data_IF_518063608679
#
_entry.id   IF_518063608679
#
_cell.length_a   1.000
_cell.length_b   1.000
_cell.length_c   1.000
_cell.angle_alpha   90.00
_cell.angle_beta   90.00
_cell.angle_gamma   90.00
#
_symmetry.space_group_name_H-M   'P 1'
#
loop_
_entity.id
_entity.type
_entity.pdbx_description
1 polymer ?
#
# COMPACT_ATOMS: atom_id res chain seq x y z
N UNK A 1 -12.76 -9.83 12.60
CA UNK A 1 -13.39 -9.87 11.28
C UNK A 1 -12.60 -8.33 10.91
N UNK A 2 -12.13 -8.64 9.28
CA UNK A 2 -11.70 -7.17 8.47
C UNK A 2 -13.08 -6.86 7.66
N UNK A 3 -13.06 -5.34 8.02
CA UNK A 3 -14.03 -4.98 7.31
C UNK A 3 -13.51 -4.37 5.65
N UNK A 4 -14.81 -4.40 4.76
CA UNK A 4 -13.97 -3.80 3.61
C UNK A 4 -15.19 -2.59 3.21
N UNK A 5 -15.08 -1.90 3.06
CA UNK A 5 -15.94 -0.77 1.95
C UNK A 5 -16.13 -0.75 0.45
N UNK A 6 -17.16 -0.52 0.56
CA UNK A 6 -18.04 -0.55 -1.15
C UNK A 6 -17.63 0.89 -1.69
N UNK A 7 -17.21 0.82 -2.63
CA UNK A 7 -16.80 2.00 -3.54
C UNK A 7 -17.82 2.29 -5.07
N UNK A 8 -17.96 3.63 -5.13
CA UNK A 8 -18.77 4.23 -6.68
C UNK A 8 -17.79 3.71 -7.90
N UNK A 9 -16.13 4.16 -7.42
CA UNK A 9 -15.30 3.72 -8.68
C UNK A 9 -15.25 2.16 -8.34
N UNK A 10 -15.29 1.93 -10.06
CA UNK A 10 -14.91 0.56 -10.40
C UNK A 10 -13.40 0.01 -9.88
N UNK A 11 -12.45 1.30 -10.35
CA UNK A 11 -11.25 0.57 -9.94
C UNK A 11 -11.13 0.40 -8.44
N UNK A 12 -11.16 1.46 -8.07
CA UNK A 12 -10.92 1.27 -6.28
C UNK A 12 -11.82 -0.11 -5.38
N UNK A 13 -13.22 -0.18 -5.91
CA UNK A 13 -14.01 -1.94 -5.77
C UNK A 13 -13.11 -2.97 -5.89
N UNK A 14 -12.52 -2.79 -7.66
CA UNK A 14 -11.79 -3.86 -8.01
C UNK A 14 -10.89 -4.53 -6.92
N UNK A 15 -9.91 -3.09 -6.68
CA UNK A 15 -8.81 -3.17 -5.37
C UNK A 15 -9.58 -3.99 -4.20
N UNK A 16 -10.24 -3.52 -4.13
CA UNK A 16 -11.10 -4.38 -2.29
C UNK A 16 -11.08 -5.94 -2.67
N UNK A 17 -12.09 -6.14 -4.16
CA UNK A 17 -12.03 -7.56 -4.35
C UNK A 17 -11.12 -8.28 -4.62
N UNK A 18 -9.95 -8.03 -4.66
CA UNK A 18 -8.56 -8.62 -5.22
C UNK A 18 -8.20 -8.73 -3.37
N UNK A 19 -8.08 -7.68 -2.76
CA UNK A 19 -7.60 -7.93 -1.54
C UNK A 19 -8.38 -8.99 -0.47
N UNK A 20 -9.71 -8.74 -0.65
CA UNK A 20 -10.52 -9.94 0.05
C UNK A 20 -10.26 -11.24 0.02
N UNK A 21 -9.65 -11.55 -2.05
CA UNK A 21 -9.32 -12.59 -2.50
C UNK A 21 -8.34 -13.19 -1.60
N UNK A 22 -7.43 -12.42 -1.27
CA UNK A 22 -5.97 -12.35 -0.90
C UNK A 22 -6.25 -12.08 0.96
N UNK A 23 -7.33 -12.32 1.26
CA UNK A 23 -7.28 -11.67 2.80
C UNK A 23 -6.75 -13.14 3.31
N UNK A 24 -6.88 -14.46 2.80
CA UNK A 24 -6.83 -15.88 3.81
C UNK A 24 -4.66 -15.64 3.74
N UNK A 25 -3.95 -15.36 3.01
CA UNK A 25 -2.69 -15.34 3.09
C UNK A 25 -1.96 -13.81 3.97
N UNK A 26 -2.64 -12.71 4.18
CA UNK A 26 -2.33 -12.08 4.31
C UNK A 26 -2.58 -11.88 5.93
N UNK A 27 -3.40 -12.40 6.40
CA UNK A 27 -3.47 -13.04 7.58
C UNK A 27 -2.82 -13.80 8.71
N UNK A 28 -1.74 -14.65 7.98
CA UNK A 28 -1.04 -15.38 8.97
C UNK A 28 0.10 -14.57 8.76
N UNK A 29 0.55 -13.17 8.23
CA UNK A 29 1.38 -12.27 8.19
C UNK A 29 1.48 -10.80 8.74
N UNK A 30 0.33 -10.33 8.94
CA UNK A 30 0.04 -8.85 9.21
C UNK A 30 -1.21 -8.95 10.54
N UNK A 31 -0.60 -8.49 11.40
CA UNK A 31 -1.60 -8.19 12.89
C UNK A 31 -2.99 -7.66 12.98
N UNK A 32 -2.97 -6.14 12.11
CA UNK A 32 -3.69 -5.67 12.05
C UNK A 32 -3.98 -4.92 10.36
N UNK A 33 -4.92 -5.00 9.63
CA UNK A 33 -5.28 -4.49 8.54
C UNK A 33 -6.70 -3.28 8.83
N UNK A 34 -6.48 -2.64 8.25
CA UNK A 34 -6.98 -1.59 8.24
C UNK A 34 -7.77 -0.71 7.42
N UNK A 35 -8.76 -0.65 7.12
CA UNK A 35 -8.72 -0.36 5.51
C UNK A 35 -10.05 0.71 5.72
N UNK A 36 -10.20 1.90 5.20
CA UNK A 36 -11.16 2.57 5.42
C UNK A 36 -11.19 3.17 3.75
N UNK A 37 -12.80 3.76 3.99
CA UNK A 37 -13.50 4.76 2.63
C UNK A 37 -13.20 5.60 3.14
N UNK A 38 -12.05 7.09 2.37
CA UNK A 38 -12.59 8.63 3.09
C UNK A 38 -12.41 9.16 1.31
N UNK A 39 -12.90 10.67 1.82
CA UNK A 39 -13.61 11.29 0.83
C UNK A 39 -12.36 12.50 1.42
N UNK A 40 -11.99 12.95 -0.11
CA UNK A 40 -10.90 14.41 -0.52
C UNK A 40 -11.58 14.73 -1.05
N UNK A 41 -11.41 16.44 -0.52
CA UNK A 41 -12.48 17.48 -1.21
C UNK A 41 -11.76 18.49 -1.97
N UNK A 42 -11.96 18.31 -2.85
CA UNK A 42 -10.70 19.16 -3.93
C UNK A 42 -11.92 19.75 -5.03
N UNK A 43 -11.64 21.43 -4.81
CA UNK A 43 -12.27 22.31 -5.92
C UNK A 43 -13.85 21.90 -5.62
N UNK A 44 -14.43 21.80 -4.01
CA UNK A 44 -15.67 21.52 -3.81
C UNK A 44 -16.09 19.93 -4.01
N UNK A 45 -15.95 19.06 -5.41
CA UNK A 45 -16.08 17.74 -5.60
C UNK A 45 -15.19 17.09 -4.03
N UNK A 46 -16.35 15.90 -4.25
CA UNK A 46 -15.97 14.83 -3.11
C UNK A 46 -15.15 13.41 -3.85
N UNK A 47 -14.03 13.35 -3.38
CA UNK A 47 -13.32 12.05 -4.31
C UNK A 47 -13.23 11.17 -3.25
N UNK A 48 -13.73 9.87 -4.15
CA UNK A 48 -13.43 8.55 -3.20
C UNK A 48 -11.62 8.29 -2.78
N UNK A 49 -11.64 7.95 -2.20
CA UNK A 49 -10.29 7.56 -1.70
C UNK A 49 -10.29 6.13 -1.06
N UNK A 50 -9.36 5.07 -0.94
CA UNK A 50 -8.96 4.28 -0.27
C UNK A 50 -7.86 4.03 0.52
N UNK A 51 -7.80 4.36 1.66
CA UNK A 51 -7.18 4.06 2.48
C UNK A 51 -6.55 2.33 3.13
N UNK A 52 -5.75 1.72 2.69
CA UNK A 52 -5.08 0.69 3.50
C UNK A 52 -3.89 1.12 4.51
N UNK A 53 -3.49 0.92 5.32
CA UNK A 53 -2.85 -0.38 6.49
C UNK A 53 -2.57 -1.19 7.34
N UNK A 54 -1.42 -1.61 7.11
CA UNK A 54 -1.17 -3.03 7.28
C UNK A 54 0.00 -3.30 8.19
N UNK A 55 -0.28 -3.56 9.45
CA UNK A 55 0.86 -3.76 10.64
C UNK A 55 1.14 -5.09 10.93
N UNK A 56 2.70 -5.52 10.88
CA UNK A 56 3.14 -6.23 11.63
C UNK A 56 3.29 -6.93 12.77
N UNK A 57 3.08 -7.73 12.99
CA UNK A 57 2.33 -9.25 14.12
C UNK A 57 2.98 -8.73 15.66
N UNK A 58 4.59 -8.99 15.22
CA UNK A 58 5.18 -9.78 16.21
C UNK A 58 6.30 -8.25 17.10
N UNK A 59 6.09 -7.16 16.93
CA UNK A 59 7.48 -6.16 17.38
C UNK A 59 6.97 -4.91 17.54
N UNK A 60 6.85 -3.82 18.55
CA UNK A 60 7.11 -2.88 18.94
C UNK A 60 7.59 -1.51 17.98
N UNK A 61 8.50 -2.26 17.17
CA UNK A 61 9.24 -1.50 16.42
C UNK A 61 8.76 -2.18 14.88
N UNK A 62 7.91 -2.66 14.66
CA UNK A 62 6.61 -2.74 13.36
C UNK A 62 6.95 -2.09 12.16
N UNK A 63 7.17 -3.26 10.86
CA UNK A 63 6.69 -2.39 9.37
C UNK A 63 5.37 -2.17 9.87
N UNK A 64 5.13 -0.86 9.22
CA UNK A 64 4.01 0.11 8.28
C UNK A 64 3.84 0.13 7.24
N UNK A 65 2.88 -0.73 6.41
CA UNK A 65 2.88 -0.14 4.93
C UNK A 65 1.40 0.24 4.78
N UNK A 66 1.52 1.68 4.02
CA UNK A 66 0.45 2.63 3.90
C UNK A 66 -0.14 2.51 2.57
N UNK A 67 -1.15 2.08 1.42
CA UNK A 67 -1.56 2.20 0.43
C UNK A 67 -3.10 3.51 0.14
N UNK A 68 -2.29 4.17 -0.58
CA UNK A 68 -3.85 5.05 -0.56
C UNK A 68 -4.44 4.75 -2.04
N UNK A 69 -5.30 4.97 -2.56
CA UNK A 69 -6.02 4.85 -4.18
C UNK A 69 -7.26 6.02 -4.42
N UNK A 70 -7.13 6.64 -5.35
CA UNK A 70 -7.87 7.02 -5.53
C UNK A 70 -8.76 6.78 -7.41
N UNK A 71 -10.45 7.08 -7.39
CA UNK A 71 -11.00 6.30 -8.67
C UNK A 71 -9.95 7.12 -9.72
N UNK A 72 -9.36 7.47 -9.83
CA UNK A 72 -8.31 8.15 -11.34
C UNK A 72 -7.47 7.48 -11.60
N UNK A 73 -6.96 6.46 -10.62
CA UNK A 73 -6.20 5.78 -10.57
C UNK A 73 -4.35 5.94 -10.09
N UNK A 74 -4.95 7.12 -9.27
CA UNK A 74 -3.76 7.59 -8.92
C UNK A 74 -3.54 6.91 -7.38
N UNK A 75 -2.34 6.71 -7.42
CA UNK A 75 -1.80 5.28 -6.61
C UNK A 75 -0.64 6.70 -5.39
N UNK A 76 -0.86 6.39 -4.26
CA UNK A 76 0.09 6.52 -3.28
C UNK A 76 0.92 5.59 -2.84
N UNK A 77 2.14 4.79 -2.28
CA UNK A 77 2.29 3.90 -1.26
C UNK A 77 3.64 4.32 -0.41
N UNK A 78 3.72 3.97 0.50
CA UNK A 78 4.30 4.13 2.11
C UNK A 78 4.96 3.41 2.62
N UNK A 79 5.96 2.96 3.30
CA UNK A 79 6.61 1.80 3.83
C UNK A 79 7.56 2.01 4.73
N UNK A 80 7.62 1.82 5.60
CA UNK A 80 8.46 2.27 6.84
C UNK A 80 8.57 1.47 8.02
N UNK A 81 10.16 1.22 8.70
CA UNK A 81 10.26 0.23 10.20
C UNK A 81 10.24 1.29 11.06
N UNK A 82 9.91 1.02 12.08
CA UNK A 82 10.17 2.02 13.34
C UNK A 82 11.44 1.17 14.19
N UNK A 83 12.53 2.42 14.34
CA UNK A 83 13.54 1.80 14.73
C UNK A 83 13.33 1.98 16.35
N UNK A 84 14.59 2.07 16.81
CA UNK A 84 14.83 2.23 18.62
C UNK A 84 15.05 4.08 18.53
N UNK A 85 15.23 4.97 17.79
CA UNK A 85 15.39 6.23 17.55
C UNK A 85 15.17 6.76 16.21
N UNK A 86 13.51 6.91 16.34
CA UNK A 86 12.97 6.98 15.03
C UNK A 86 12.58 5.98 13.86
N UNK A 87 12.51 6.28 12.55
CA UNK A 87 12.35 4.90 11.52
C UNK A 87 13.74 4.64 11.12
N UNK A 88 14.20 3.19 11.18
CA UNK A 88 15.16 2.71 10.47
C UNK A 88 15.29 2.68 9.13
N UNK A 89 14.13 3.13 8.72
CA UNK A 89 13.86 3.12 7.21
C UNK A 89 12.51 3.71 6.48
N UNK A 90 12.95 4.04 5.76
CA UNK A 90 11.21 4.81 4.73
C UNK A 90 11.71 4.90 3.51
N UNK A 91 10.67 4.77 2.72
CA UNK A 91 10.22 4.73 1.49
C UNK A 91 8.63 4.92 0.91
N UNK A 92 8.62 6.12 0.44
CA UNK A 92 7.27 6.77 -0.11
C UNK A 92 7.51 6.72 -1.96
N UNK A 93 6.72 6.33 -2.96
CA UNK A 93 6.23 6.24 -3.99
C UNK A 93 5.23 6.87 -4.47
N UNK A 94 4.81 7.88 -5.28
CA UNK A 94 3.56 7.98 -5.80
C UNK A 94 3.22 8.20 -7.31
N UNK A 95 2.24 7.93 -8.07
CA UNK A 95 2.24 7.67 -9.36
C UNK A 95 0.97 7.77 -10.07
N UNK A 96 0.49 7.28 -11.08
CA UNK A 96 -1.03 7.06 -11.91
C UNK A 96 -0.08 5.73 -12.08
N UNK A 97 -1.04 4.81 -11.48
CA UNK A 97 -1.20 3.56 -12.37
C UNK A 97 -0.93 3.41 -13.95
N UNK A 98 -0.12 2.70 -14.53
CA UNK A 98 0.31 2.39 -16.20
C UNK A 98 -1.01 1.50 -16.42
N UNK A 99 -1.90 2.18 -18.18
CA UNK A 99 -2.70 2.02 -18.38
C UNK A 99 -3.22 0.02 -18.94
N UNK A 100 -2.34 -0.66 -18.68
CA UNK A 100 -1.55 -2.21 -18.65
C UNK A 100 -1.80 -2.62 -17.38
N UNK A 101 -1.87 -2.19 -16.46
CA UNK A 101 -1.86 -2.81 -14.90
C UNK A 101 -3.23 -3.14 -14.16
N UNK A 102 -3.66 -4.36 -13.45
CA UNK A 102 -4.55 -4.98 -13.07
C UNK A 102 -4.94 -4.55 -11.31
N UNK A 103 -5.88 -4.10 -10.88
CA UNK A 103 -6.39 -4.04 -9.42
C UNK A 103 -5.44 -5.08 -8.52
N UNK A 104 -5.51 -6.37 -9.64
CA UNK A 104 -4.56 -8.03 -8.62
C UNK A 104 -3.09 -7.74 -8.79
N UNK A 105 -2.86 -6.64 -9.70
CA UNK A 105 -0.81 -6.61 -9.62
C UNK A 105 -0.78 -5.61 -8.27
N UNK A 106 -1.49 -4.17 -8.09
CA UNK A 106 -1.65 -3.71 -7.16
C UNK A 106 -1.62 -4.55 -6.16
N UNK A 107 -2.69 -5.27 -5.58
CA UNK A 107 -2.79 -6.57 -4.83
C UNK A 107 -1.62 -7.20 -4.47
N UNK A 108 -1.16 -7.40 -5.48
CA UNK A 108 0.71 -8.25 -5.23
C UNK A 108 1.40 -7.85 -5.00
N UNK A 109 1.68 -6.24 -5.67
CA UNK A 109 2.65 -6.07 -5.17
C UNK A 109 3.01 -4.69 -3.74
N UNK A 110 1.14 -4.70 -3.11
CA UNK A 110 1.23 -4.52 -1.83
C UNK A 110 1.85 -5.35 -0.59
N UNK A 111 1.44 -7.34 -1.37
CA UNK A 111 1.26 -8.24 -0.94
C UNK A 111 3.20 -8.42 -0.53
N UNK A 112 3.81 -8.65 -1.69
CA UNK A 112 5.19 -8.51 -2.11
C UNK A 112 5.91 -7.62 -1.51
N UNK A 113 5.80 -6.05 -1.37
CA UNK A 113 6.41 -5.42 -0.29
C UNK A 113 6.30 -5.48 0.90
N UNK A 114 5.21 -5.68 1.46
CA UNK A 114 5.19 -6.28 2.80
C UNK A 114 6.27 -7.06 3.02
N UNK A 115 6.04 -8.48 2.61
CA UNK A 115 6.87 -9.25 2.60
C UNK A 115 8.18 -9.49 2.68
N UNK A 116 8.87 -8.49 1.81
CA UNK A 116 10.27 -7.60 1.40
C UNK A 116 10.70 -7.21 2.57
N UNK A 117 9.95 -6.22 3.16
CA UNK A 117 9.36 -5.32 4.32
C UNK A 117 10.56 -6.07 5.81
N UNK A 118 9.90 -7.31 5.38
CA UNK A 118 10.13 -8.37 6.49
C UNK A 118 12.09 -8.44 6.74
N UNK A 119 12.27 -8.82 5.82
CA UNK A 119 14.00 -8.82 5.59
C UNK A 119 14.88 -7.48 5.81
N UNK A 120 16.02 -8.41 6.51
CA UNK A 120 16.35 -7.22 7.77
C UNK A 120 17.79 -6.52 6.98
N UNK A 121 18.10 -6.62 5.53
CA UNK A 121 18.64 -6.05 5.21
C UNK A 121 18.37 -4.86 4.30
N UNK A 122 18.70 -3.45 5.14
CA UNK A 122 18.02 -1.98 4.53
C UNK A 122 18.28 -1.65 3.33
N UNK A 123 19.66 -1.97 2.71
CA UNK A 123 20.22 -0.83 1.50
C UNK A 123 19.57 -1.91 0.40
N UNK A 124 19.31 -3.39 0.12
CA UNK A 124 18.77 -4.01 -0.69
C UNK A 124 16.63 -3.48 -0.87
N UNK A 125 16.93 -3.42 0.40
CA UNK A 125 14.95 -3.52 0.90
C UNK A 125 14.38 -2.40 -0.30
N UNK A 126 14.73 -1.01 0.23
CA UNK A 126 14.35 -0.23 -0.65
C UNK A 126 14.38 -0.33 -2.17
N UNK A 127 15.41 -0.84 -2.96
CA UNK A 127 16.04 -0.90 -4.71
C UNK A 127 14.72 -2.40 -4.23
N UNK A 128 14.73 -3.05 -3.56
CA UNK A 128 13.68 -4.35 -3.96
C UNK A 128 12.09 -3.84 -3.85
N UNK A 129 11.80 -2.64 -3.01
CA UNK A 129 10.47 -2.18 -2.98
C UNK A 129 10.25 -1.34 -4.11
N UNK A 130 11.45 -0.58 -4.55
CA UNK A 130 10.93 0.08 -5.77
C UNK A 130 11.12 -0.43 -6.70
N UNK A 131 11.70 -1.67 -7.42
CA UNK A 131 11.70 -2.45 -8.39
C UNK A 131 10.72 -3.01 -8.55
N UNK A 132 9.70 -3.72 -7.40
CA UNK A 132 8.01 -3.94 -7.31
C UNK A 132 7.02 -2.77 -8.24
N UNK A 133 7.19 -1.47 -7.81
CA UNK A 133 6.59 -0.58 -7.84
C UNK A 133 6.66 -0.10 -9.50
N UNK A 134 7.78 0.15 -9.27
CA UNK A 134 8.23 0.98 -10.67
C UNK A 134 7.38 0.71 -12.15
N UNK A 135 7.16 -0.29 -12.53
CA UNK A 135 6.67 -0.92 -12.93
C UNK A 135 5.46 -0.79 -13.20
N UNK A 136 4.30 -0.36 -12.08
CA UNK A 136 3.03 -0.34 -12.08
C UNK A 136 2.60 1.42 -11.91
N UNK A 137 3.58 2.06 -11.93
CA UNK A 137 3.42 3.72 -11.99
C UNK A 137 4.04 4.51 -12.73
N UNK A 138 3.08 5.43 -13.67
CA UNK A 138 3.92 6.24 -13.82
C UNK A 138 4.32 7.50 -13.29
N UNK A 139 5.17 7.40 -12.62
CA UNK A 139 5.62 8.14 -11.13
C UNK A 139 7.36 8.25 -10.88
N UNK A 140 7.09 9.38 -10.05
CA UNK A 140 8.31 9.44 -9.71
C UNK A 140 8.76 9.19 -8.13
N UNK A 141 10.15 8.69 -7.35
CA UNK A 141 10.21 8.54 -6.34
C UNK A 141 10.30 9.07 -5.31
N UNK A 142 9.66 10.06 -4.67
CA UNK A 142 9.41 11.21 -3.32
C UNK A 142 10.28 11.21 -2.65
N UNK A 143 10.62 10.05 -1.58
CA UNK A 143 11.64 9.79 -0.67
C UNK A 143 12.21 8.35 -0.24
N UNK A 144 13.08 8.50 0.11
CA UNK A 144 13.86 7.14 0.43
C UNK A 144 14.95 8.11 1.62
N UNK A 145 15.02 7.27 2.71
CA UNK A 145 16.30 7.05 4.06
C UNK A 145 16.43 6.22 4.39
#
# INVERSE_FOLDING_TARGET
MMYFPGFNSEFLDAIIFSLKKKNKSLKHRINKVICDKVYDVVEEHKIEKLELTLHELKSSKGIVLRFYAWGDRWVWIDARRRGKIGWDWEWTFEGRMSGNCTPRDLVAAIDESYTVSLLSNRKSLVDEIYKIWKPLLAGELTSVK
#
